data_IF_042161483455
#
_entry.id   IF_042161483455
#
_cell.length_a   1.000
_cell.length_b   1.000
_cell.length_c   1.000
_cell.angle_alpha   90.00
_cell.angle_beta   90.00
_cell.angle_gamma   90.00
#
_symmetry.space_group_name_H-M   'P 1'
#
loop_
_entity.id
_entity.type
_entity.pdbx_description
1 polymer ?
#
# COMPACT_ATOMS: atom_id res chain seq x y z
N UNK A 1 10.08 -2.53 15.20
CA UNK A 1 9.07 -3.72 13.85
C UNK A 1 9.77 -3.40 12.38
N UNK A 2 9.38 -4.50 12.71
CA UNK A 2 10.15 -4.51 10.47
C UNK A 2 9.37 -4.11 9.63
N UNK A 3 10.01 -3.64 8.73
CA UNK A 3 9.56 -2.69 7.84
C UNK A 3 8.16 -3.13 6.83
N UNK A 4 8.26 -4.33 6.28
CA UNK A 4 7.00 -5.25 5.91
C UNK A 4 6.25 -5.14 6.71
N UNK A 5 6.05 -5.60 8.50
CA UNK A 5 4.94 -5.52 9.37
C UNK A 5 4.45 -4.26 9.07
N UNK A 6 4.98 -3.11 9.47
CA UNK A 6 4.50 -1.68 9.25
C UNK A 6 3.45 -1.15 7.94
N UNK A 7 4.02 -1.74 6.89
CA UNK A 7 3.38 -1.57 5.69
C UNK A 7 2.23 -2.47 5.95
N UNK A 8 1.99 -3.63 6.42
CA UNK A 8 0.97 -4.62 5.98
C UNK A 8 0.27 -4.44 7.57
N UNK A 9 0.38 -3.93 8.31
CA UNK A 9 -0.41 -3.01 9.62
C UNK A 9 -0.77 -1.30 8.89
N UNK A 10 -0.26 -1.15 8.13
CA UNK A 10 -0.68 0.37 6.91
C UNK A 10 -1.69 0.14 6.78
N UNK A 11 -1.53 -1.10 5.62
CA UNK A 11 -2.90 -1.42 4.97
C UNK A 11 -3.79 -2.36 5.68
N UNK A 12 -3.87 -2.92 7.15
CA UNK A 12 -4.57 -3.19 7.84
C UNK A 12 -5.50 -1.61 8.60
N UNK A 13 -5.24 -0.67 8.49
CA UNK A 13 -5.38 0.50 9.19
C UNK A 13 -6.30 1.43 7.92
N UNK A 14 -5.62 1.10 6.80
CA UNK A 14 -6.28 2.11 5.14
C UNK A 14 -7.66 1.43 4.94
N UNK A 15 -7.49 -0.34 5.00
CA UNK A 15 -8.55 -0.69 4.66
C UNK A 15 -9.67 -1.85 5.33
N UNK A 16 -9.00 -1.79 6.57
CA UNK A 16 -9.73 -2.70 7.59
C UNK A 16 -10.94 -1.73 8.28
N UNK A 17 -10.68 -0.61 7.96
CA UNK A 17 -11.63 0.51 8.14
C UNK A 17 -12.88 0.79 7.29
N UNK A 18 -13.23 -0.28 6.30
CA UNK A 18 -13.97 -0.81 5.91
C UNK A 18 -16.12 -0.18 6.36
N UNK A 19 -15.69 0.90 6.73
CA UNK A 19 -17.23 1.66 7.06
C UNK A 19 -17.57 1.30 7.96
N UNK A 20 -18.00 1.09 9.17
CA UNK A 20 -18.33 0.22 10.29
C UNK A 20 -18.64 1.76 10.69
N UNK A 21 -20.28 2.45 10.41
CA UNK A 21 -20.67 3.11 10.81
C UNK A 21 -20.26 4.42 10.53
N UNK A 22 -19.88 5.26 9.44
CA UNK A 22 -19.31 5.86 9.37
C UNK A 22 -17.90 6.62 10.14
N UNK A 23 -17.40 6.08 10.73
CA UNK A 23 -16.39 6.83 11.55
C UNK A 23 -15.03 6.49 11.44
N UNK A 24 -14.90 6.05 9.76
CA UNK A 24 -13.20 5.24 9.27
C UNK A 24 -12.27 6.32 8.44
N UNK A 25 -12.91 7.59 8.38
CA UNK A 25 -11.83 8.72 8.04
C UNK A 25 -10.69 9.16 8.75
N UNK A 26 -10.16 8.64 10.24
CA UNK A 26 -9.45 8.67 10.80
C UNK A 26 -8.32 7.69 10.82
N UNK A 27 -8.30 6.53 10.11
CA UNK A 27 -7.53 5.60 10.31
C UNK A 27 -7.06 5.33 8.62
N UNK A 28 -7.71 5.45 7.63
CA UNK A 28 -7.36 5.90 6.72
C UNK A 28 -5.50 6.94 6.56
N UNK A 29 -5.83 7.93 6.96
CA UNK A 29 -4.53 8.66 7.06
C UNK A 29 -3.28 8.55 7.23
N UNK A 30 -3.56 7.65 8.88
CA UNK A 30 -2.81 7.04 9.73
C UNK A 30 -2.60 5.76 9.21
N UNK A 31 -2.83 5.12 8.15
CA UNK A 31 -3.05 3.51 7.46
C UNK A 31 -1.54 3.86 6.30
N UNK A 32 -1.99 4.86 5.58
CA UNK A 32 -0.90 5.50 4.95
C UNK A 32 0.41 6.00 5.31
N UNK A 33 0.26 6.57 6.42
CA UNK A 33 1.56 7.20 7.25
C UNK A 33 2.20 6.28 7.80
N UNK A 34 1.70 4.78 8.27
CA UNK A 34 2.35 3.39 8.17
C UNK A 34 2.79 3.02 7.31
N UNK A 35 2.68 3.31 6.34
CA UNK A 35 3.48 2.34 4.47
C UNK A 35 4.40 3.92 4.58
N UNK A 36 4.03 4.70 4.35
CA UNK A 36 5.29 5.60 4.22
C UNK A 36 6.32 5.34 5.18
N UNK A 37 6.28 5.55 6.94
CA UNK A 37 7.17 5.13 7.60
C UNK A 37 7.73 3.57 7.39
N UNK A 38 7.25 2.21 6.09
CA UNK A 38 7.73 1.60 6.03
C UNK A 38 8.60 0.98 4.60
N UNK A 39 8.05 2.13 4.03
CA UNK A 39 8.79 2.33 2.53
C UNK A 39 9.95 3.24 2.98
N UNK A 40 9.64 4.22 4.44
CA UNK A 40 10.88 4.59 4.63
C UNK A 40 12.16 3.91 5.17
N UNK A 41 12.26 2.95 5.82
CA UNK A 41 12.97 1.79 5.79
C UNK A 41 13.18 1.12 5.08
N UNK A 42 12.42 0.76 4.25
CA UNK A 42 13.34 0.64 2.55
C UNK A 42 13.65 1.05 1.80
N UNK A 43 13.83 2.45 1.98
CA UNK A 43 14.83 3.34 1.14
C UNK A 43 16.44 2.50 1.38
N UNK A 44 17.12 2.67 0.23
CA UNK A 44 18.49 1.94 0.45
C UNK A 44 19.22 3.00 0.22
N UNK A 45 19.34 4.25 -0.62
CA UNK A 45 19.85 5.73 -0.52
C UNK A 45 19.06 6.48 -0.71
N UNK A 46 19.36 7.84 -0.32
CA UNK A 46 18.38 9.01 -0.51
C UNK A 46 18.76 9.82 -1.60
N UNK A 47 19.87 9.23 -2.57
CA UNK A 47 19.87 9.66 -3.55
C UNK A 47 20.40 9.18 -5.15
N UNK A 48 19.65 7.96 -5.34
CA UNK A 48 19.31 7.06 -6.00
C UNK A 48 17.38 7.64 -6.71
N UNK A 49 17.80 8.48 -7.77
CA UNK A 49 16.40 8.68 -7.90
C UNK A 49 15.33 7.93 -8.51
N UNK A 50 16.04 6.93 -9.05
CA UNK A 50 15.26 5.82 -9.52
C UNK A 50 14.79 4.82 -8.19
N UNK A 51 15.12 4.87 -7.22
CA UNK A 51 14.69 3.65 -6.05
C UNK A 51 13.01 3.96 -6.21
N UNK A 52 12.51 2.14 -6.84
CA UNK A 52 10.87 2.44 -6.08
C UNK A 52 10.20 2.86 -5.13
N UNK A 53 10.80 2.26 -3.89
CA UNK A 53 10.54 2.96 -2.60
C UNK A 53 9.78 4.22 -2.33
N UNK A 54 11.05 5.51 -2.86
CA UNK A 54 10.62 6.71 -2.83
C UNK A 54 9.43 7.04 -3.91
N UNK A 55 9.62 6.19 -4.84
CA UNK A 55 8.18 6.57 -5.78
C UNK A 55 6.51 6.26 -4.65
N UNK A 56 6.94 4.96 -4.22
CA UNK A 56 6.36 4.13 -3.66
C UNK A 56 5.50 5.35 -2.40
N UNK A 57 6.39 5.85 -1.52
CA UNK A 57 6.86 6.52 -0.77
C UNK A 57 5.81 7.61 -0.83
N UNK A 58 6.49 8.86 -2.07
CA UNK A 58 6.04 9.38 -2.60
C UNK A 58 3.94 9.77 -3.02
N UNK A 59 3.32 8.36 -3.66
CA UNK A 59 2.19 8.39 -3.39
C UNK A 59 1.63 7.94 -2.12
N UNK A 60 2.44 7.08 -1.33
CA UNK A 60 1.46 6.99 -0.41
C UNK A 60 1.57 8.40 0.72
N UNK A 61 2.47 9.19 0.45
CA UNK A 61 2.42 10.61 0.79
C UNK A 61 1.26 11.32 0.57
N UNK A 62 0.98 11.23 -1.30
CA UNK A 62 -0.07 11.68 -0.98
C UNK A 62 -1.63 11.28 -1.01
N UNK A 63 -1.67 10.33 -0.65
CA UNK A 63 -2.95 9.25 -0.32
C UNK A 63 -3.08 9.83 0.74
N UNK A 64 -2.18 10.12 1.96
CA UNK A 64 -2.29 10.87 3.54
C UNK A 64 -2.98 12.14 3.17
N UNK A 65 -2.46 12.67 2.16
CA UNK A 65 -3.09 13.65 1.84
C UNK A 65 -4.60 14.20 1.31
N UNK A 66 -4.99 13.09 0.52
CA UNK A 66 -6.16 12.92 -0.37
C UNK A 66 -7.10 12.66 0.72
N UNK A 67 -7.26 11.54 2.19
CA UNK A 67 -7.20 11.08 3.12
C UNK A 67 -7.95 11.97 4.01
N UNK A 68 -7.02 13.01 4.15
CA UNK A 68 -6.93 14.00 5.11
C UNK A 68 -7.75 15.03 4.55
N UNK A 69 -7.61 15.66 3.29
CA UNK A 69 -8.66 16.63 2.82
C UNK A 69 -10.56 15.64 2.35
N UNK A 70 -10.55 14.34 2.06
CA UNK A 70 -11.51 13.59 2.47
C UNK A 70 -12.29 13.82 3.80
N UNK A 71 -11.78 13.49 4.69
CA UNK A 71 -11.73 13.75 6.67
C UNK A 71 -12.45 14.99 6.58
N UNK A 72 -12.06 16.07 6.40
CA UNK A 72 -12.03 17.77 6.38
C UNK A 72 -13.58 18.30 5.39
N UNK A 73 -13.61 17.33 4.48
CA UNK A 73 -14.94 18.13 3.67
C UNK A 73 -16.11 16.97 3.96
N UNK A 74 -17.08 17.82 4.17
CA UNK A 74 -18.07 18.30 5.13
C UNK A 74 -19.23 17.01 3.93
N UNK A 75 -19.32 15.81 3.87
CA UNK A 75 -20.01 15.01 3.10
C UNK A 75 -21.55 15.47 4.07
N UNK A 76 -22.47 16.35 3.36
CA UNK A 76 -23.59 16.44 3.58
C UNK A 76 -24.52 15.46 3.49
N UNK A 77 -24.04 14.62 4.45
CA UNK A 77 -26.07 13.36 4.52
C UNK A 77 -26.51 13.72 5.59
N UNK A 78 -27.56 14.28 4.76
CA UNK A 78 -28.97 14.39 4.63
C UNK A 78 -30.04 15.01 3.49
N UNK A 79 -30.53 14.05 2.56
CA UNK A 79 -30.73 13.82 1.79
C UNK A 79 -30.57 14.03 0.16
N UNK A 80 -30.22 13.01 -0.27
CA UNK A 80 -30.15 12.65 -1.86
C UNK A 80 -31.15 13.81 -3.22
N UNK A 81 -30.58 13.73 -4.44
CA UNK A 81 -29.54 13.03 -4.91
C UNK A 81 -28.39 14.14 -5.92
N UNK A 82 -27.28 14.36 -5.62
CA UNK A 82 -26.85 14.24 -6.50
C UNK A 82 -24.92 14.52 -5.76
N UNK A 83 -24.47 13.95 -5.32
CA UNK A 83 -22.88 14.19 -5.02
C UNK A 83 -22.08 15.02 -5.79
N UNK A 84 -21.96 16.44 -5.35
CA UNK A 84 -21.36 17.54 -5.97
C UNK A 84 -20.31 16.99 -6.80
N UNK A 85 -19.89 17.16 -7.75
CA UNK A 85 -18.77 16.72 -8.91
C UNK A 85 -17.30 16.88 -8.25
N UNK A 86 -17.05 17.75 -7.09
CA UNK A 86 -15.79 17.65 -6.46
C UNK A 86 -15.69 16.48 -5.59
N UNK A 87 -17.39 15.73 -4.96
CA UNK A 87 -17.14 14.69 -3.89
C UNK A 87 -17.45 13.60 -5.11
N UNK A 88 -17.56 13.17 -5.94
CA UNK A 88 -17.32 12.27 -7.19
C UNK A 88 -16.26 12.08 -7.92
N UNK A 89 -15.59 13.31 -7.80
CA UNK A 89 -14.08 13.76 -8.38
C UNK A 89 -13.16 12.99 -7.12
N UNK A 90 -13.29 13.85 -5.42
CA UNK A 90 -12.53 12.98 -5.22
C UNK A 90 -12.32 11.72 -4.50
N UNK A 91 -13.81 10.67 -4.56
CA UNK A 91 -14.13 9.72 -4.15
C UNK A 91 -13.09 8.56 -5.49
N UNK A 92 -13.11 9.33 -6.74
CA UNK A 92 -12.57 8.34 -7.84
C UNK A 92 -11.01 8.98 -7.69
N UNK A 93 -11.02 9.70 -7.02
CA UNK A 93 -8.65 9.94 -7.47
C UNK A 93 -8.50 9.29 -5.98
N UNK A 94 -9.14 9.36 -4.65
CA UNK A 94 -8.94 8.60 -3.72
C UNK A 94 -8.94 6.97 -3.93
N UNK A 95 -9.60 6.51 -5.06
CA UNK A 95 -9.82 4.94 -5.23
C UNK A 95 -8.33 4.94 -6.06
N UNK A 96 -8.30 5.38 -6.82
CA UNK A 96 -7.32 4.98 -7.99
C UNK A 96 -6.17 5.71 -7.37
N UNK A 97 -6.01 6.35 -6.45
CA UNK A 97 -4.80 6.67 -5.47
C UNK A 97 -4.39 5.66 -4.93
N UNK A 98 -5.00 4.75 -4.48
CA UNK A 98 -5.08 4.20 -3.44
C UNK A 98 -4.69 2.55 -4.04
N UNK A 99 -5.50 2.09 -5.34
CA UNK A 99 -5.13 0.99 -6.25
C UNK A 99 -3.18 1.10 -6.66
N UNK A 100 -3.21 2.27 -6.98
CA UNK A 100 -1.66 2.94 -7.34
C UNK A 100 -1.29 2.62 -6.77
N UNK A 101 -1.29 3.24 -4.97
CA UNK A 101 -0.15 3.28 -4.01
C UNK A 101 0.00 1.47 -3.74
N UNK A 102 -1.11 1.13 -3.69
CA UNK A 102 -0.99 -0.80 -3.23
C UNK A 102 -0.40 -1.30 -4.03
N UNK A 103 -0.08 -1.05 -5.48
CA UNK A 103 0.55 -1.48 -6.49
C UNK A 103 2.19 -1.27 -6.33
N UNK A 104 2.09 -0.27 -5.92
CA UNK A 104 4.12 0.19 -6.26
C UNK A 104 4.46 -0.18 -4.58
N UNK A 105 3.48 -0.17 -3.72
CA UNK A 105 4.06 -0.93 -2.66
C UNK A 105 4.50 -2.11 -2.77
N UNK A 106 3.30 -3.09 -3.22
CA UNK A 106 3.82 -4.36 -3.80
C UNK A 106 4.88 -4.89 -4.58
N UNK A 107 5.05 -3.73 -5.66
CA UNK A 107 6.28 -4.09 -6.76
C UNK A 107 7.64 -4.08 -6.01
N UNK A 108 7.79 -2.88 -4.92
CA UNK A 108 9.06 -2.72 -4.31
C UNK A 108 9.10 -3.86 -3.43
N UNK A 109 7.95 -4.53 -3.06
CA UNK A 109 8.50 -5.87 -2.19
C UNK A 109 8.99 -6.91 -3.14
N UNK A 110 8.27 -6.94 -4.11
CA UNK A 110 8.53 -8.40 -4.96
C UNK A 110 9.95 -7.56 -5.26
N UNK A 111 10.18 -6.83 -6.31
CA UNK A 111 11.69 -6.50 -6.30
C UNK A 111 12.80 -6.88 -5.36
N UNK A 112 12.34 -6.38 -4.29
CA UNK A 112 13.50 -7.04 -2.84
C UNK A 112 13.40 -8.60 -2.97
N UNK A 113 12.14 -9.30 -3.31
CA UNK A 113 12.67 -10.67 -2.58
C UNK A 113 12.82 -11.33 -4.57
N UNK A 114 12.79 -11.09 -5.29
CA UNK A 114 13.08 -11.82 -6.30
C UNK A 114 15.17 -12.33 -6.61
N UNK A 115 15.73 -11.08 -6.12
CA UNK A 115 17.47 -11.54 -5.93
C UNK A 115 17.53 -12.45 -4.97
N UNK A 116 16.63 -12.34 -3.95
CA UNK A 116 17.40 -13.99 -2.92
C UNK A 116 16.85 -14.92 -3.31
N UNK A 117 15.78 -14.91 -4.48
CA UNK A 117 15.93 -17.08 -5.06
C UNK A 117 14.36 -16.84 -4.13
N UNK A 118 13.48 -16.36 -3.88
CA UNK A 118 12.09 -16.27 -3.12
C UNK A 118 11.20 -16.20 -4.27
N UNK A 119 11.56 -16.66 -5.58
CA UNK A 119 9.95 -16.91 -6.91
C UNK A 119 8.96 -17.04 -6.89
N UNK A 120 8.80 -18.35 -5.57
CA UNK A 120 7.08 -18.68 -5.55
C UNK A 120 6.33 -17.25 -4.96
N UNK A 121 7.26 -17.04 -3.90
CA UNK A 121 6.47 -15.96 -2.76
C UNK A 121 6.31 -14.45 -3.56
N UNK A 122 6.94 -14.04 -4.85
CA UNK A 122 7.08 -13.11 -5.33
C UNK A 122 6.13 -13.08 -6.06
N UNK A 123 5.58 -14.49 -6.99
CA UNK A 123 5.01 -14.64 -7.97
C UNK A 123 3.01 -15.02 -7.10
N UNK A 124 3.46 -15.04 -5.97
CA UNK A 124 2.12 -15.17 -5.40
C UNK A 124 1.56 -13.62 -5.41
N UNK A 125 3.26 -12.73 -4.70
CA UNK A 125 2.07 -11.26 -4.53
C UNK A 125 2.40 -10.62 -5.61
N UNK A 126 2.50 -10.74 -7.02
CA UNK A 126 1.95 -10.53 -8.74
C UNK A 126 1.07 -10.99 -8.80
N UNK A 127 0.55 -12.21 -8.28
CA UNK A 127 -0.83 -12.53 -8.52
C UNK A 127 -1.77 -11.72 -8.38
N UNK A 128 -1.64 -11.45 -6.84
CA UNK A 128 -2.20 -11.04 -5.47
C UNK A 128 -2.55 -9.25 -5.82
N UNK A 129 -1.43 -8.62 -6.42
CA UNK A 129 -1.20 -7.70 -7.09
C UNK A 129 -2.25 -7.13 -8.30
N UNK A 130 -2.44 -8.19 -9.03
CA UNK A 130 -3.09 -8.16 -9.99
C UNK A 130 -4.54 -8.35 -9.85
N UNK A 131 -4.88 -9.08 -9.04
CA UNK A 131 -5.96 -9.24 -8.64
C UNK A 131 -6.69 -8.32 -7.81
N UNK A 132 -5.86 -7.50 -6.91
CA UNK A 132 -6.51 -6.69 -6.23
C UNK A 132 -6.80 -5.53 -7.15
N UNK A 133 -5.70 -5.05 -7.95
CA UNK A 133 -5.97 -4.14 -9.14
C UNK A 133 -7.13 -4.06 -10.33
N UNK A 134 -7.71 -5.34 -10.49
CA UNK A 134 -8.25 -6.26 -11.73
C UNK A 134 -9.92 -5.78 -10.87
N UNK A 135 -9.96 -6.35 -9.73
CA UNK A 135 -11.09 -6.03 -8.89
C UNK A 135 -11.30 -4.64 -8.39
N UNK A 136 -10.96 -3.95 -8.08
CA UNK A 136 -10.63 -2.73 -7.48
C UNK A 136 -11.17 -1.92 -8.98
N UNK A 137 -10.67 -1.85 -10.34
CA UNK A 137 -11.22 -1.35 -11.18
C UNK A 137 -12.72 -1.67 -11.78
N UNK A 138 -12.69 -3.39 -11.67
CA UNK A 138 -13.95 -3.89 -11.72
C UNK A 138 -15.08 -3.39 -10.98
N UNK A 139 -14.72 -2.99 -9.70
CA UNK A 139 -15.53 -2.31 -8.38
C UNK A 139 -15.78 -1.00 -8.88
N UNK A 140 -14.77 -0.10 -9.27
CA UNK A 140 -14.82 1.26 -9.67
C UNK A 140 -15.95 1.09 -10.64
N UNK A 141 -15.82 0.46 -11.80
CA UNK A 141 -17.05 0.45 -13.02
C UNK A 141 -18.55 -0.14 -12.52
N UNK A 142 -18.53 -1.04 -11.53
CA UNK A 142 -20.14 -1.51 -11.05
C UNK A 142 -20.25 -0.65 -10.42
N UNK A 143 -19.56 0.88 -9.83
CA UNK A 143 -20.02 1.62 -9.47
C UNK A 143 -21.26 2.77 -10.00
N UNK A 144 -20.75 2.59 -11.97
CA UNK A 144 -21.76 3.17 -12.83
C UNK A 144 -22.80 2.93 -13.24
N UNK A 145 -23.11 1.27 -12.51
CA UNK A 145 -24.31 0.96 -12.83
C UNK A 145 -25.03 -0.17 -13.36
N UNK A 146 -23.74 -1.22 -13.29
CA UNK A 146 -23.44 -2.55 -12.82
C UNK A 146 -23.79 -3.05 -11.45
N UNK A 147 -24.94 -2.70 -10.70
CA UNK A 147 -25.47 -2.46 -9.39
C UNK A 147 -25.43 -4.41 -8.89
N UNK A 148 -25.85 -5.82 -9.61
CA UNK A 148 -26.04 -6.59 -9.56
C UNK A 148 -24.37 -7.34 -9.60
N UNK A 149 -23.35 -7.00 -9.82
CA UNK A 149 -22.19 -7.47 -9.60
C UNK A 149 -21.72 -6.57 -8.22
N UNK A 150 -22.07 -5.82 -7.47
CA UNK A 150 -21.30 -5.23 -6.72
C UNK A 150 -21.10 -5.50 -5.55
N UNK A 151 -22.12 -6.45 -4.74
CA UNK A 151 -21.70 -6.88 -3.74
C UNK A 151 -20.07 -8.21 -3.73
N UNK A 152 -20.93 -8.78 -4.81
CA UNK A 152 -19.61 -9.90 -5.16
C UNK A 152 -18.62 -9.30 -5.47
N UNK A 153 -18.07 -8.56 -5.91
CA UNK A 153 -16.52 -7.80 -6.30
C UNK A 153 -16.16 -7.74 -5.54
N UNK A 154 -17.47 -6.72 -4.36
CA UNK A 154 -16.66 -5.94 -3.46
C UNK A 154 -15.95 -7.21 -2.13
N UNK A 155 -17.03 -8.03 -2.12
CA UNK A 155 -16.15 -9.31 -1.15
C UNK A 155 -15.37 -9.92 -1.71
N UNK A 156 -15.02 -10.17 -3.19
CA UNK A 156 -13.94 -10.60 -3.98
C UNK A 156 -12.75 -9.98 -3.94
N UNK A 157 -12.53 -8.42 -3.85
CA UNK A 157 -11.88 -7.44 -3.67
C UNK A 157 -11.25 -7.62 -2.03
N UNK A 158 -12.33 -7.48 -0.84
CA UNK A 158 -11.80 -7.26 0.32
C UNK A 158 -10.67 -8.57 1.02
N UNK A 159 -11.32 -9.96 0.30
CA UNK A 159 -10.53 -11.03 0.12
C UNK A 159 -9.58 -11.03 -0.29
N UNK A 160 -9.23 -10.58 -1.10
CA UNK A 160 -7.99 -9.97 -2.20
C UNK A 160 -6.90 -9.12 -1.13
N UNK A 161 -7.73 -8.16 -0.72
CA UNK A 161 -6.95 -7.02 -0.04
C UNK A 161 -6.50 -8.09 1.39
N UNK A 162 -7.03 -8.91 1.95
CA UNK A 162 -6.56 -9.20 3.21
C UNK A 162 -5.87 -10.79 3.30
N UNK A 163 -5.89 -11.23 1.36
CA UNK A 163 -4.89 -12.31 1.05
C UNK A 163 -3.44 -11.72 0.87
N UNK A 164 -3.75 -10.41 0.33
CA UNK A 164 -2.04 -9.63 0.12
C UNK A 164 -1.68 -9.43 1.10
N UNK A 165 -2.56 -8.52 2.63
CA UNK A 165 -1.81 -8.66 3.87
C UNK A 165 -1.56 -9.34 4.41
N UNK A 166 -2.10 -10.40 4.49
CA UNK A 166 -1.78 -12.02 5.60
C UNK A 166 -0.07 -12.21 4.82
N UNK A 167 -0.05 -12.24 3.61
CA UNK A 167 1.11 -12.60 2.59
C UNK A 167 2.42 -11.05 2.93
N UNK A 168 1.94 -10.43 3.18
CA UNK A 168 2.84 -9.45 3.63
C UNK A 168 3.52 -9.50 5.00
N UNK A 169 2.23 -10.11 6.44
CA UNK A 169 2.88 -10.30 7.32
C UNK A 169 3.33 -11.42 7.23
N UNK A 170 3.18 -12.40 6.80
CA UNK A 170 4.02 -13.94 6.13
C UNK A 170 5.46 -13.51 5.95
N UNK A 171 5.65 -12.60 4.89
CA UNK A 171 6.69 -12.44 4.39
C UNK A 171 7.36 -11.76 5.11
N UNK A 172 7.07 -10.20 5.98
CA UNK A 172 7.86 -9.86 6.61
C UNK A 172 8.39 -10.66 8.07
N UNK A 173 8.56 -11.88 8.45
CA UNK A 173 9.81 -12.48 8.84
C UNK A 173 10.85 -13.25 8.12
N UNK A 174 11.29 -12.62 7.20
CA UNK A 174 11.87 -12.77 6.25
C UNK A 174 13.26 -11.52 6.49
N UNK A 175 14.68 -12.21 6.77
CA UNK A 175 15.74 -11.35 7.53
C UNK A 175 16.03 -10.50 6.73
N UNK A 176 15.86 -10.70 5.39
CA UNK A 176 16.56 -9.60 4.13
C UNK A 176 15.31 -8.80 3.93
N UNK A 177 14.14 -8.53 4.50
CA UNK A 177 13.30 -8.00 4.35
C UNK A 177 13.39 -7.08 5.99
N UNK A 178 14.10 -7.23 6.79
CA UNK A 178 14.43 -6.48 8.18
C UNK A 178 14.97 -4.79 8.25
N UNK A 179 15.51 -4.72 7.22
CA UNK A 179 16.65 -3.18 7.41
C UNK A 179 17.73 -3.17 6.29
N UNK A 180 17.94 -2.61 5.94
CA UNK A 180 19.11 -2.06 4.79
C UNK A 180 19.87 -0.97 5.13
N UNK A 181 20.51 -0.89 6.45
CA UNK A 181 21.11 -0.15 7.27
C UNK A 181 21.97 -0.48 7.85
N UNK A 182 22.84 -1.97 7.22
CA UNK A 182 23.98 -2.53 7.73
C UNK A 182 24.69 -3.35 6.73
N UNK A 183 25.41 -3.31 6.08
CA UNK A 183 25.86 -3.94 5.12
C UNK A 183 26.67 -3.71 3.80
N UNK A 184 27.68 -2.71 4.36
CA UNK A 184 28.95 -2.39 3.74
C UNK A 184 29.99 -1.62 4.71
N UNK A 185 30.39 -1.77 6.06
CA UNK A 185 31.10 -1.48 6.91
C UNK A 185 32.11 -2.58 7.86
N UNK A 186 31.68 -3.92 6.97
CA UNK A 186 32.40 -5.03 8.02
C UNK A 186 33.16 -6.02 6.67
N UNK A 187 33.92 -6.00 5.84
CA UNK A 187 35.10 -6.64 5.07
C UNK A 187 36.00 -6.05 4.14
N UNK A 188 36.93 -4.74 5.16
CA UNK A 188 38.23 -4.40 4.36
C UNK A 188 38.90 -4.48 5.61
N UNK A 189 39.60 -5.61 5.66
CA UNK A 189 41.02 -5.24 7.10
C UNK A 189 41.68 -4.24 6.12
N UNK A 190 42.64 -3.32 7.24
CA UNK A 190 43.40 -2.38 6.42
C UNK A 190 44.60 -3.58 6.75
N UNK A 191 45.41 -3.49 5.57
CA UNK A 191 46.29 -4.44 5.34
C UNK A 191 47.05 -3.66 6.58
N UNK A 192 47.65 -4.88 7.20
CA UNK A 192 49.15 -4.79 7.68
C UNK A 192 50.05 -4.66 6.90
N UNK A 193 50.49 -3.44 7.44
CA UNK A 193 52.03 -2.79 7.16
C UNK A 193 52.78 -3.95 7.66
N UNK A 194 53.39 -5.27 7.09
CA UNK A 194 54.57 -5.65 7.56
C UNK A 194 55.88 -4.90 7.19
N UNK A 195 56.79 -4.20 8.32
CA UNK A 195 58.24 -4.30 8.28
C UNK A 195 58.60 -3.18 7.22
#
# INVERSE_FOLDING_TARGET
>A
MRPVTKIATGFVFAFGALRFNGFDLLLDPVGWGLCVSGLSWLRRSASDPDDPSGRAGSFAVAMVCVSFVAMITPVNSTGAPAASVPAQLLGIAGTAGALITVWLIVDVVIRRMRPFGDVSRAALLDVLRWAVAGLGALGVLAGYGYAGLGAVMSVAWIVAIAALTVVLYRSARLPYLAASGESVEADLPPAGRGD
#
